data_IF_928084620796
#
_entry.id   IF_928084620796
#
_cell.length_a   1.000
_cell.length_b   1.000
_cell.length_c   1.000
_cell.angle_alpha   90.00
_cell.angle_beta   90.00
_cell.angle_gamma   90.00
#
_symmetry.space_group_name_H-M   'P 1'
#
loop_
_entity.id
_entity.type
_entity.pdbx_description
1 polymer ?
#
# COMPACT_ATOMS: atom_id res chain seq x y z
N UNK A 1 1.53 18.48 4.64
CA UNK A 1 1.64 17.36 4.75
C UNK A 1 2.09 16.66 3.69
N UNK A 2 3.32 16.02 3.63
CA UNK A 2 3.60 15.50 1.93
C UNK A 2 3.16 14.00 1.84
N UNK A 3 2.36 13.60 2.79
CA UNK A 3 1.22 12.70 2.22
C UNK A 3 -0.17 12.72 2.35
N UNK A 4 -1.05 12.34 1.30
CA UNK A 4 -2.02 12.92 1.44
C UNK A 4 -2.99 11.74 1.33
N UNK A 5 -4.04 11.32 1.30
CA UNK A 5 -5.46 10.64 1.32
C UNK A 5 -5.39 10.45 -0.13
N UNK A 6 -5.53 9.24 -0.90
CA UNK A 6 -5.67 9.86 -2.46
C UNK A 6 -5.92 8.05 -3.19
N UNK A 7 -6.50 8.54 -3.45
CA UNK A 7 -6.84 6.96 -4.93
C UNK A 7 -5.84 7.25 -5.92
N UNK A 8 -4.49 7.04 -6.25
CA UNK A 8 -3.36 7.46 -7.70
C UNK A 8 -4.38 7.50 -8.66
N UNK A 9 -4.06 8.59 -9.47
CA UNK A 9 -4.66 8.69 -10.63
C UNK A 9 -4.55 7.72 -11.58
N UNK A 10 -2.99 7.03 -11.60
CA UNK A 10 -2.58 6.17 -12.43
C UNK A 10 -3.03 4.93 -11.97
N UNK A 11 -3.29 4.45 -10.78
CA UNK A 11 -4.32 3.48 -10.39
C UNK A 11 -5.84 3.71 -11.31
N UNK A 12 -6.34 4.54 -10.78
CA UNK A 12 -7.53 4.55 -11.77
C UNK A 12 -7.58 4.61 -13.14
N UNK A 13 -6.57 5.19 -14.10
CA UNK A 13 -6.55 4.61 -15.58
C UNK A 13 -6.26 3.06 -15.43
N UNK A 14 -5.46 2.55 -14.98
CA UNK A 14 -4.79 1.07 -15.02
C UNK A 14 -6.24 -0.13 -14.53
N UNK A 15 -6.84 0.35 -13.49
CA UNK A 15 -8.24 -0.22 -13.28
C UNK A 15 -9.20 -0.29 -14.83
N UNK A 16 -8.94 0.92 -15.26
CA UNK A 16 -9.90 0.54 -16.65
C UNK A 16 -9.00 0.06 -17.84
N UNK A 17 -7.92 -0.44 -17.34
CA UNK A 17 -7.12 -1.13 -18.53
C UNK A 17 -7.01 -2.69 -18.57
N UNK A 18 -7.63 -3.07 -17.14
CA UNK A 18 -7.50 -4.39 -16.71
C UNK A 18 -6.31 -4.68 -15.59
N UNK A 19 -5.55 -3.98 -15.47
CA UNK A 19 -3.88 -3.99 -15.14
C UNK A 19 -4.09 -4.11 -13.45
N UNK A 20 -5.04 -4.58 -12.83
CA UNK A 20 -5.39 -5.13 -11.40
C UNK A 20 -6.45 -5.86 -11.40
N UNK A 21 -5.87 -7.29 -11.10
CA UNK A 21 -6.77 -8.25 -10.71
C UNK A 21 -6.47 -8.36 -8.88
N UNK A 22 -8.15 -7.93 -8.69
CA UNK A 22 -8.36 -8.64 -7.21
C UNK A 22 -8.77 -9.84 -6.73
N UNK A 23 -9.01 -10.43 -7.78
CA UNK A 23 -9.78 -11.74 -7.25
C UNK A 23 -8.71 -12.36 -6.77
N UNK A 24 -9.07 -13.91 -5.50
CA UNK A 24 -8.06 -14.42 -4.94
C UNK A 24 -7.01 -15.12 -5.86
N UNK A 25 -7.31 -15.72 -6.98
CA UNK A 25 -5.83 -16.10 -7.92
C UNK A 25 -5.60 -15.01 -8.94
N UNK A 26 -5.51 -13.44 -8.93
CA UNK A 26 -4.99 -12.51 -9.21
C UNK A 26 -4.24 -11.84 -9.29
N UNK A 27 -4.06 -10.81 -9.12
CA UNK A 27 -2.25 -10.16 -8.66
C UNK A 27 -1.55 -10.30 -7.08
N UNK A 28 -0.63 -9.79 -6.61
CA UNK A 28 -0.11 -9.87 -5.50
C UNK A 28 -0.49 -8.34 -5.10
N UNK A 29 -0.54 -8.14 -3.84
CA UNK A 29 -0.68 -7.01 -3.71
C UNK A 29 0.02 -6.56 -2.08
N UNK A 30 0.79 -5.26 -2.26
CA UNK A 30 1.58 -5.00 -1.05
C UNK A 30 0.95 -4.02 -0.47
N UNK A 31 1.41 -4.07 1.13
CA UNK A 31 1.33 -2.80 2.09
C UNK A 31 2.44 -2.09 2.47
N UNK A 32 2.90 -0.78 2.03
CA UNK A 32 4.19 -0.47 2.57
C UNK A 32 3.51 0.83 3.58
N UNK A 33 4.63 0.93 4.58
CA UNK A 33 4.39 1.76 5.33
C UNK A 33 5.66 3.39 5.52
N UNK A 34 5.18 4.26 5.77
CA UNK A 34 5.98 5.48 5.23
C UNK A 34 5.84 6.34 6.54
N UNK A 35 6.91 7.24 6.51
CA UNK A 35 6.92 8.61 7.52
C UNK A 35 7.62 9.70 6.61
N UNK A 36 7.12 10.60 7.64
CA UNK A 36 7.50 12.11 7.30
C UNK A 36 8.91 12.19 8.18
N UNK A 37 10.09 12.22 8.03
CA UNK A 37 11.25 12.60 8.17
C UNK A 37 11.32 12.08 9.40
N UNK A 38 12.29 11.42 10.14
CA UNK A 38 12.70 10.27 11.06
C UNK A 38 11.55 9.59 11.90
N UNK A 39 11.22 9.05 10.86
CA UNK A 39 9.93 8.24 11.08
C UNK A 39 10.36 6.23 11.17
N UNK A 40 11.64 6.43 12.61
CA UNK A 40 12.47 5.37 12.36
C UNK A 40 13.50 4.91 11.26
N UNK A 41 13.39 5.65 10.24
CA UNK A 41 14.99 5.30 9.95
C UNK A 41 15.00 6.36 8.54
N UNK A 42 14.28 7.10 7.83
CA UNK A 42 14.84 8.06 6.85
C UNK A 42 14.83 9.22 7.22
N UNK A 43 15.65 10.23 6.94
CA UNK A 43 14.87 11.54 7.11
C UNK A 43 14.75 11.85 5.65
N UNK A 44 14.51 11.31 5.18
CA UNK A 44 13.52 11.80 3.79
C UNK A 44 12.41 12.01 3.79
N UNK A 45 11.64 12.92 3.86
CA UNK A 45 10.06 12.72 3.76
C UNK A 45 9.60 11.70 2.63
N UNK A 46 8.79 11.13 2.72
CA UNK A 46 8.07 10.39 2.13
C UNK A 46 6.52 11.43 1.15
N UNK A 47 6.64 11.28 -0.14
CA UNK A 47 5.96 12.33 -0.73
C UNK A 47 4.78 10.76 -1.75
N UNK A 48 3.67 10.97 -0.93
CA UNK A 48 2.56 10.13 -1.62
C UNK A 48 1.18 10.64 -1.76
N UNK A 49 0.35 10.27 -2.92
CA UNK A 49 -1.03 11.35 -2.73
C UNK A 49 -1.37 10.49 -4.37
N UNK A 50 -2.41 11.35 -4.55
CA UNK A 50 -2.76 11.36 -6.20
C UNK A 50 -1.63 11.36 -7.25
N UNK A 51 -0.64 11.66 -7.13
CA UNK A 51 0.07 11.56 -7.93
C UNK A 51 1.25 10.84 -7.89
N UNK A 52 1.09 10.07 -7.15
CA UNK A 52 2.14 8.37 -6.95
C UNK A 52 1.87 7.92 -8.03
N UNK A 53 2.66 7.06 -8.63
CA UNK A 53 2.89 6.31 -9.52
C UNK A 53 3.35 5.01 -9.44
N UNK A 54 4.43 4.70 -8.10
CA UNK A 54 4.45 3.26 -8.20
C UNK A 54 5.27 3.16 -6.41
N UNK A 55 5.58 2.32 -5.76
CA UNK A 55 6.13 1.58 -4.63
C UNK A 55 7.69 2.79 -4.96
N UNK A 56 7.96 3.04 -3.64
CA UNK A 56 9.31 3.92 -3.33
C UNK A 56 10.09 3.33 -2.26
N UNK A 57 11.21 3.43 -2.26
CA UNK A 57 11.73 3.15 -0.72
C UNK A 57 11.76 4.44 -0.03
N UNK A 58 11.99 5.71 -0.76
CA UNK A 58 12.00 7.19 -0.18
C UNK A 58 10.90 7.32 0.94
N UNK A 59 11.39 7.27 1.86
CA UNK A 59 10.54 7.79 3.46
C UNK A 59 10.25 6.33 4.06
N UNK A 60 10.02 5.05 2.92
CA UNK A 60 9.78 3.99 4.20
C UNK A 60 9.97 3.76 5.43
N UNK A 61 9.08 3.18 6.64
CA UNK A 61 10.02 3.13 7.21
C UNK A 61 10.79 2.11 7.15
N UNK A 62 11.73 1.80 8.56
CA UNK A 62 13.08 0.60 8.36
C UNK A 62 12.47 -0.73 8.80
N UNK A 63 13.21 -1.61 8.45
CA UNK A 63 12.79 -2.84 9.36
C UNK A 63 12.93 -3.70 10.41
N UNK A 64 11.53 -3.78 11.27
CA UNK A 64 11.12 -3.67 12.27
C UNK A 64 10.61 -4.99 12.78
N UNK A 65 10.76 -6.05 13.43
CA UNK A 65 10.84 -6.97 13.98
C UNK A 65 9.89 -7.66 12.49
N UNK A 66 8.75 -8.12 12.27
CA UNK A 66 8.09 -8.66 10.98
C UNK A 66 8.32 -7.72 9.79
N UNK A 67 8.25 -6.41 10.08
CA UNK A 67 8.16 -5.56 9.15
C UNK A 67 9.70 -5.47 8.28
N UNK A 68 9.42 -5.29 6.97
CA UNK A 68 10.65 -5.91 6.04
C UNK A 68 10.23 -4.79 4.89
N UNK A 69 11.13 -4.07 4.45
CA UNK A 69 10.69 -3.45 3.11
C UNK A 69 10.68 -3.65 1.76
N UNK A 70 9.59 -2.95 1.33
CA UNK A 70 8.44 -3.39 0.68
C UNK A 70 7.33 -3.88 1.37
N UNK A 71 7.26 -3.86 2.73
CA UNK A 71 5.71 -3.88 3.34
C UNK A 71 5.69 -5.41 3.49
N UNK A 72 4.14 -5.71 3.72
CA UNK A 72 3.62 -6.79 4.06
C UNK A 72 2.60 -7.36 2.64
N UNK A 73 2.74 -8.65 2.27
CA UNK A 73 1.93 -9.34 1.24
C UNK A 73 0.26 -9.26 1.82
N UNK A 74 -0.57 -8.76 1.35
CA UNK A 74 -2.15 -8.60 1.62
C UNK A 74 -2.50 -9.45 0.96
N UNK A 75 -3.50 -10.33 2.26
CA UNK A 75 -4.48 -11.36 1.53
C UNK A 75 -5.75 -10.85 1.07
N UNK A 76 -6.14 -11.09 -0.83
CA UNK A 76 -7.24 -11.37 -0.88
C UNK A 76 -8.13 -11.43 -0.32
N UNK A 77 -9.83 -10.94 -0.44
CA UNK A 77 -10.55 -11.45 -0.29
C UNK A 77 -11.50 -11.44 -1.73
N UNK A 78 -11.95 -12.32 -2.12
CA UNK A 78 -12.88 -12.46 -3.81
C UNK A 78 -13.48 -11.08 -3.97
N UNK A 79 -13.66 -9.94 -4.67
CA UNK A 79 -14.61 -9.13 -4.32
C UNK A 79 -15.61 -9.17 -4.77
N UNK A 80 -16.93 -8.80 -4.38
CA UNK A 80 -18.31 -9.26 -4.10
C UNK A 80 -18.80 -7.99 -4.35
N UNK A 81 -20.39 -8.01 -4.34
CA UNK A 81 -20.92 -6.93 -3.92
C UNK A 81 -22.24 -6.87 -3.16
N UNK A 82 -22.41 -5.41 -2.76
CA UNK A 82 -23.47 -5.26 -1.75
C UNK A 82 -24.26 -4.28 -1.93
N UNK A 83 -25.51 -4.69 -2.78
CA UNK A 83 -26.72 -3.96 -3.41
C UNK A 83 -26.03 -3.40 -4.49
N UNK A 84 -26.08 -2.35 -5.05
CA UNK A 84 -25.65 -1.75 -6.13
C UNK A 84 -24.25 -1.09 -6.03
N UNK A 85 -23.77 -1.84 -5.02
CA UNK A 85 -21.82 -1.21 -4.50
C UNK A 85 -20.95 -2.87 -4.77
N UNK A 86 -20.29 -2.30 -5.73
CA UNK A 86 -19.01 -3.18 -6.08
C UNK A 86 -17.88 -3.86 -4.73
N UNK A 87 -17.50 -4.34 -3.85
CA UNK A 87 -16.21 -4.18 -2.89
C UNK A 87 -15.13 -4.79 -3.32
N UNK A 88 -13.72 -4.52 -2.68
CA UNK A 88 -13.09 -5.35 -2.92
C UNK A 88 -12.30 -5.13 -1.61
N UNK A 89 -11.43 -6.14 -1.01
CA UNK A 89 -10.96 -6.16 0.74
C UNK A 89 -9.89 -6.68 0.70
N UNK A 90 -9.00 -6.54 1.49
CA UNK A 90 -7.71 -7.56 2.12
C UNK A 90 -8.37 -7.88 3.36
N UNK A 91 -7.60 -9.02 3.75
CA UNK A 91 -7.70 -9.70 5.39
C UNK A 91 -6.98 -8.52 6.19
N UNK A 92 -7.03 -8.49 7.23
CA UNK A 92 -6.21 -7.73 8.68
C UNK A 92 -4.95 -8.29 8.11
N UNK A 93 -3.87 -7.17 8.07
CA UNK A 93 -2.21 -7.54 8.43
C UNK A 93 -1.26 -6.94 9.43
N UNK A 94 -0.64 -7.89 10.32
CA UNK A 94 0.02 -7.31 11.25
C UNK A 94 1.52 -7.09 11.23
N UNK A 95 2.35 -6.37 11.83
CA UNK A 95 3.42 -6.29 11.69
C UNK A 95 3.62 -6.51 13.61
N UNK A 96 4.05 -7.69 13.41
CA UNK A 96 4.48 -8.01 15.45
C UNK A 96 5.97 -8.01 15.54
N UNK A 97 5.79 -7.57 16.82
CA UNK A 97 7.18 -7.51 17.45
C UNK A 97 8.17 -6.05 16.64
N UNK A 98 7.61 -5.43 15.89
CA UNK A 98 7.58 -4.13 15.22
C UNK A 98 7.67 -3.17 16.48
N UNK A 99 8.64 -1.98 16.07
CA UNK A 99 8.79 -0.63 16.57
C UNK A 99 8.97 -0.03 15.36
N UNK A 100 7.48 0.65 15.27
CA UNK A 100 7.24 1.63 13.95
C UNK A 100 6.41 2.90 14.48
N UNK A 101 7.28 4.04 13.91
CA UNK A 101 6.30 5.12 13.61
C UNK A 101 6.16 5.42 12.18
N UNK A 102 4.42 5.22 11.80
CA UNK A 102 4.41 5.55 10.75
C UNK A 102 3.57 6.39 10.22
N UNK A 103 3.08 7.23 9.45
CA UNK A 103 2.49 8.19 8.81
C UNK A 103 1.41 8.20 7.95
N UNK A 104 1.69 6.64 6.95
CA UNK A 104 1.15 7.09 5.81
C UNK A 104 1.51 5.41 5.68
N UNK A 105 0.30 4.66 4.72
CA UNK A 105 0.78 3.37 3.83
C UNK A 105 0.80 3.67 2.67
N UNK A 106 1.10 2.58 2.06
CA UNK A 106 1.15 2.67 0.26
C UNK A 106 0.72 0.91 0.07
N UNK A 107 -0.57 0.81 -0.56
CA UNK A 107 -1.11 -0.28 -0.92
C UNK A 107 -0.58 -0.08 -2.40
N UNK A 108 -0.25 -1.52 -2.81
CA UNK A 108 0.32 -1.09 -3.96
C UNK A 108 0.34 -2.71 -4.65
N UNK A 109 0.55 -3.27 -6.05
CA UNK A 109 0.41 -4.37 -7.02
C UNK A 109 1.79 -4.78 -7.58
N UNK A 110 2.22 -5.65 -6.70
CA UNK A 110 3.43 -6.21 -6.76
C UNK A 110 3.78 -7.01 -7.87
N UNK A 111 2.76 -7.40 -8.41
CA UNK A 111 2.87 -7.98 -9.69
C UNK A 111 2.99 -7.48 -11.48
N UNK A 112 2.45 -6.23 -11.35
CA UNK A 112 3.05 -5.27 -12.31
C UNK A 112 3.75 -4.02 -12.23
#
# INVERSE_FOLDING_TARGET
>A
MAIAQAMCTSFKQELMLGTHNFATNGNAFKLALYAEGGGGKSSTTATLGAATTAYTTTGEVANSGSYAAGGGTLTKVAPTTSGTTALTDFADISFTTATITAMGALIYNDTN
#
